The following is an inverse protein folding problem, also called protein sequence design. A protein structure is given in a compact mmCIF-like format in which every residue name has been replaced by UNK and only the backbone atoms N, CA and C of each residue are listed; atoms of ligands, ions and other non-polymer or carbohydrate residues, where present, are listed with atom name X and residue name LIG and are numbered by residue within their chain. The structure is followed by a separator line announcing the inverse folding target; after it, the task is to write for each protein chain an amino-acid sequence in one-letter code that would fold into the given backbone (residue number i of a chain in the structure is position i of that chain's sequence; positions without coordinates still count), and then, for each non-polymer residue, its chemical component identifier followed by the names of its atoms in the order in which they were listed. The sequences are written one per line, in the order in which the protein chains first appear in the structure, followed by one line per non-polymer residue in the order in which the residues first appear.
data_IF_845917896341
#
_entry.id   IF_845917896341
#
_cell.length_a   1.000
_cell.length_b   1.000
_cell.length_c   1.000
_cell.angle_alpha   90.00
_cell.angle_beta   90.00
_cell.angle_gamma   90.00
#
_symmetry.space_group_name_H-M   'P 1'
#
loop_
_entity.id
_entity.type
_entity.pdbx_description
1 polymer ?
#
# COMPACT_ATOMS: atom_id res chain seq x y z
N UNK A 1 7.79 3.53 -5.42
CA UNK A 1 6.62 3.26 -6.29
C UNK A 1 6.95 2.68 -7.42
N UNK A 2 7.57 2.35 -8.15
CA UNK A 2 8.07 0.91 -9.45
C UNK A 2 7.29 -0.14 -9.11
N UNK A 3 7.85 -0.86 -7.52
CA UNK A 3 7.74 -1.65 -7.19
C UNK A 3 5.87 -1.98 -7.23
N UNK A 4 5.36 -1.27 -6.99
CA UNK A 4 3.88 -1.28 -7.02
C UNK A 4 3.62 -1.58 -8.38
N UNK A 5 3.95 -1.43 -9.37
CA UNK A 5 3.65 -1.40 -10.76
C UNK A 5 4.08 -2.75 -11.00
N UNK A 6 5.21 -3.13 -10.72
CA UNK A 6 5.65 -4.95 -10.67
C UNK A 6 4.79 -6.00 -10.05
N UNK A 7 4.05 -5.18 -8.98
CA UNK A 7 3.04 -5.94 -7.82
C UNK A 7 1.90 -6.24 -8.79
N UNK A 8 1.43 -5.08 -9.36
CA UNK A 8 0.05 -5.12 -10.20
C UNK A 8 0.06 -5.83 -11.42
N UNK A 9 1.31 -5.94 -12.40
CA UNK A 9 1.20 -6.42 -13.04
C UNK A 9 1.38 -8.31 -13.05
N UNK A 10 2.06 -8.29 -11.66
CA UNK A 10 2.04 -9.61 -11.00
C UNK A 10 0.67 -9.97 -11.13
N UNK A 11 -0.38 -9.40 -10.35
CA UNK A 11 -1.15 -9.45 -9.88
C UNK A 11 -2.54 -9.98 -10.78
N UNK A 12 -2.52 -9.08 -12.30
CA UNK A 12 -2.80 -9.20 -13.73
C UNK A 12 -2.08 -10.77 -14.38
N UNK A 13 -1.50 -11.46 -13.87
CA UNK A 13 -0.98 -12.55 -14.44
C UNK A 13 -2.11 -13.44 -14.89
N UNK A 14 -2.48 -14.08 -16.26
CA UNK A 14 -3.50 -14.95 -16.48
C UNK A 14 -4.04 -15.77 -15.75
N UNK A 15 -3.16 -16.66 -14.74
CA UNK A 15 -3.02 -17.19 -13.61
C UNK A 15 -3.67 -16.93 -12.37
N UNK A 16 -3.25 -15.68 -11.93
CA UNK A 16 -3.64 -15.45 -10.68
C UNK A 16 -4.99 -14.67 -11.01
N UNK A 17 -5.42 -14.32 -12.33
CA UNK A 17 -7.04 -13.37 -12.47
C UNK A 17 -8.10 -14.72 -12.40
N UNK A 18 -7.27 -15.84 -13.30
CA UNK A 18 -7.95 -16.95 -13.10
C UNK A 18 -8.78 -17.80 -11.68
N UNK A 19 -7.62 -17.45 -10.96
CA UNK A 19 -8.25 -17.86 -9.74
C UNK A 19 -9.17 -16.70 -8.72
N UNK A 20 -9.11 -15.54 -9.70
CA UNK A 20 -10.30 -14.19 -8.95
C UNK A 20 -11.26 -14.59 -9.30
N UNK A 21 -11.18 -14.66 -10.97
CA UNK A 21 -12.41 -15.54 -11.58
C UNK A 21 -13.12 -16.34 -11.24
N UNK A 22 -12.75 -17.43 -10.29
CA UNK A 22 -12.62 -18.51 -9.67
C UNK A 22 -13.56 -18.47 -8.86
N UNK A 23 -13.05 -18.00 -7.34
CA UNK A 23 -13.60 -17.45 -6.38
C UNK A 23 -14.38 -16.04 -6.23
N UNK A 24 -14.10 -15.10 -7.07
CA UNK A 24 -14.44 -14.14 -6.64
C UNK A 24 -13.64 -12.88 -5.16
N UNK A 25 -14.26 -11.94 -5.19
CA UNK A 25 -13.88 -11.22 -3.91
C UNK A 25 -14.20 -11.45 -2.59
N UNK A 26 -13.54 -11.51 -1.94
CA UNK A 26 -14.04 -11.55 -0.36
C UNK A 26 -14.72 -10.90 0.13
N UNK A 27 -15.81 -9.85 -0.42
CA UNK A 27 -16.89 -9.45 -0.09
C UNK A 27 -18.37 -10.09 -1.32
N UNK A 28 -17.84 -10.98 -1.74
CA UNK A 28 -18.80 -11.38 -2.48
C UNK A 28 -19.17 -10.55 -3.99
N UNK A 29 -18.17 -9.39 -4.31
CA UNK A 29 -18.71 -9.42 -5.69
C UNK A 29 -17.93 -9.67 -6.33
N UNK A 30 -17.91 -10.69 -7.69
CA UNK A 30 -17.74 -11.04 -9.33
C UNK A 30 -16.89 -10.41 -9.36
N UNK A 31 -15.70 -11.15 -9.42
CA UNK A 31 -14.34 -10.80 -10.57
C UNK A 31 -14.31 -11.26 -12.12
N UNK A 32 -14.28 -10.84 -13.22
CA UNK A 32 -14.42 -11.26 -14.34
C UNK A 32 -13.52 -11.07 -15.46
N UNK A 33 -13.47 -12.01 -16.45
CA UNK A 33 -12.34 -11.13 -17.23
C UNK A 33 -12.09 -10.01 -18.20
N UNK A 34 -13.35 -9.26 -17.43
CA UNK A 34 -13.75 -6.92 -18.06
C UNK A 34 -13.23 -6.42 -16.89
N UNK A 35 -13.19 -7.32 -15.44
CA UNK A 35 -12.48 -7.00 -14.32
C UNK A 35 -11.17 -6.24 -14.31
N UNK A 36 -10.86 -4.53 -13.97
CA UNK A 36 -10.06 -4.22 -13.42
C UNK A 36 -9.03 -4.96 -12.62
N UNK A 37 -7.42 -4.84 -12.59
CA UNK A 37 -6.78 -4.39 -11.35
C UNK A 37 -6.29 -3.42 -11.90
N UNK A 38 -6.28 -1.77 -11.21
CA UNK A 38 -5.88 -0.96 -11.41
C UNK A 38 -4.69 -0.01 -10.33
N UNK A 39 -3.55 0.17 -10.09
CA UNK A 39 -2.97 0.82 -9.51
C UNK A 39 -3.31 2.52 -9.37
N UNK A 40 -3.55 3.01 -7.97
CA UNK A 40 -4.37 4.31 -7.98
C UNK A 40 -3.25 4.77 -7.23
N UNK A 41 -2.90 5.95 -7.81
CA UNK A 41 -1.92 7.37 -6.90
C UNK A 41 -2.20 8.42 -6.90
N UNK A 42 -2.32 8.32 -5.45
CA UNK A 42 -3.14 9.24 -4.67
C UNK A 42 -2.02 9.90 -3.84
N UNK A 43 -1.23 10.15 -4.60
CA UNK A 43 0.22 11.02 -3.19
C UNK A 43 0.32 12.58 -4.56
N UNK A 44 1.35 13.31 -3.67
CA UNK A 44 2.10 14.20 -4.33
C UNK A 44 3.50 13.71 -4.65
N UNK A 45 4.12 14.64 -5.44
CA UNK A 45 5.18 13.81 -5.80
C UNK A 45 6.22 15.26 -5.08
N UNK A 46 6.04 15.83 -3.95
CA UNK A 46 6.41 16.96 -3.55
C UNK A 46 8.48 16.89 -3.32
N UNK A 47 8.96 15.91 -3.21
CA UNK A 47 10.22 15.65 -2.99
C UNK A 47 10.91 15.44 -4.39
N UNK A 48 10.40 16.06 -5.38
CA UNK A 48 11.01 15.48 -6.93
C UNK A 48 10.70 16.69 -7.81
N UNK A 49 11.88 17.71 -7.65
CA UNK A 49 12.10 19.25 -8.00
C UNK A 49 11.95 19.27 -9.51
N UNK A 50 12.80 17.91 -9.72
CA UNK A 50 12.90 17.89 -11.59
C UNK A 50 12.10 17.30 -12.61
N UNK A 51 11.29 16.25 -11.38
CA UNK A 51 9.66 15.54 -12.58
C UNK A 51 10.16 14.76 -13.53
N UNK A 52 11.94 13.95 -12.91
CA UNK A 52 12.58 13.25 -13.86
C UNK A 52 11.95 11.80 -13.27
N UNK A 53 11.38 11.60 -11.79
CA UNK A 53 11.39 10.26 -11.55
C UNK A 53 9.92 10.28 -11.95
N UNK A 54 9.24 10.98 -11.50
CA UNK A 54 7.59 11.09 -12.58
C UNK A 54 7.56 10.05 -13.92
N UNK A 55 8.35 10.61 -14.74
CA UNK A 55 8.78 10.56 -15.77
C UNK A 55 9.35 9.29 -16.13
N UNK A 56 10.32 8.72 -15.71
CA UNK A 56 10.76 7.00 -15.26
C UNK A 56 9.80 6.55 -15.21
N UNK A 57 8.74 6.40 -14.00
CA UNK A 57 7.65 5.93 -13.87
C UNK A 57 6.39 5.69 -14.83
N UNK A 58 5.86 6.50 -15.34
CA UNK A 58 5.48 6.84 -16.55
C UNK A 58 5.61 6.20 -17.79
N UNK A 59 6.99 6.01 -17.96
CA UNK A 59 7.70 5.32 -19.30
C UNK A 59 7.75 3.83 -18.55
N UNK A 60 7.83 3.54 -17.23
CA UNK A 60 7.53 2.23 -17.03
C UNK A 60 6.15 1.56 -17.14
N UNK A 61 5.32 2.30 -16.69
CA UNK A 61 3.95 2.31 -16.83
C UNK A 61 3.02 2.13 -17.95
N UNK A 62 3.71 2.70 -18.90
CA UNK A 62 3.58 2.69 -20.47
C UNK A 62 4.25 1.26 -21.23
N UNK A 63 5.35 1.25 -20.59
CA UNK A 63 5.93 -0.05 -21.71
C UNK A 63 5.61 -1.33 -20.84
N UNK A 64 5.22 -1.86 -19.53
CA UNK A 64 4.58 -2.80 -19.58
C UNK A 64 3.01 -2.65 -19.33
N UNK A 65 2.31 -1.72 -20.04
CA UNK A 65 1.21 -1.61 -19.84
C UNK A 65 0.35 -1.66 -18.44
N UNK A 66 0.69 -1.32 -17.62
CA UNK A 66 0.33 -1.31 -16.39
C UNK A 66 -1.28 -0.60 -16.36
N UNK A 67 -2.25 -0.65 -15.80
CA UNK A 67 -3.51 -0.14 -15.68
C UNK A 67 -2.89 0.78 -13.83
N UNK A 68 -2.71 1.39 -14.30
CA UNK A 68 -1.92 2.72 -13.10
C UNK A 68 -2.84 4.10 -13.58
N UNK A 69 -3.58 4.57 -12.69
CA UNK A 69 -4.31 6.01 -12.52
C UNK A 69 -3.43 6.50 -11.24
N UNK A 70 -3.08 8.28 -12.12
CA UNK A 70 -2.75 9.22 -11.28
C UNK A 70 -4.00 10.51 -10.80
N UNK A 71 -4.08 10.55 -9.34
CA UNK A 71 -5.43 11.77 -9.11
C UNK A 71 -5.07 12.33 -8.23
N UNK A 72 -3.39 13.03 -8.52
CA UNK A 72 -2.87 14.09 -7.57
C UNK A 72 -4.26 15.36 -8.17
N UNK A 73 -4.44 16.11 -9.29
CA UNK A 73 -5.71 17.12 -9.40
C UNK A 73 -6.95 16.67 -8.84
N UNK A 74 -7.08 15.66 -8.28
CA UNK A 74 -8.19 15.65 -7.35
C UNK A 74 -8.21 15.61 -6.29
N UNK A 75 -7.38 15.19 -5.58
CA UNK A 75 -7.22 14.79 -4.27
C UNK A 75 -6.70 16.12 -3.59
N UNK A 76 -6.92 16.37 -2.02
CA UNK A 76 -6.70 17.12 -1.05
C UNK A 76 -6.72 16.57 0.35
N UNK A 77 -6.14 17.50 1.41
CA UNK A 77 -6.33 17.05 2.54
C UNK A 77 -7.67 17.22 3.13
N UNK A 78 -8.34 17.55 2.75
CA UNK A 78 -9.86 17.83 2.73
C UNK A 78 -10.88 17.73 1.52
N UNK A 79 -12.05 17.24 1.68
CA UNK A 79 -13.03 17.51 0.89
C UNK A 79 -13.43 18.88 0.50
N UNK A 80 -13.73 19.31 -0.78
CA UNK A 80 -13.77 20.87 -1.11
C UNK A 80 -14.38 20.57 -2.61
N UNK A 81 -15.12 21.97 -2.98
CA UNK A 81 -15.37 22.21 -4.55
C UNK A 81 -14.23 23.55 -4.61
N UNK A 82 -13.34 23.47 -5.80
CA UNK A 82 -12.57 24.41 -6.01
C UNK A 82 -12.58 24.49 -7.73
N UNK A 83 -12.63 25.84 -8.19
CA UNK A 83 -13.43 26.34 -9.26
C UNK A 83 -13.98 25.23 -10.05
N UNK A 84 -15.27 24.80 -9.14
CA UNK A 84 -16.53 24.02 -9.51
C UNK A 84 -16.09 22.15 -9.51
N UNK A 85 -14.61 22.28 -9.43
CA UNK A 85 -14.20 20.81 -9.18
C UNK A 85 -14.22 20.05 -7.93
N UNK A 86 -14.40 18.94 -7.75
CA UNK A 86 -15.16 18.21 -6.42
C UNK A 86 -13.44 18.22 -6.38
N UNK A 87 -13.12 18.18 -5.09
CA UNK A 87 -11.44 17.80 -4.67
C UNK A 87 -12.07 16.86 -3.22
N UNK A 88 -11.09 15.65 -3.43
CA UNK A 88 -12.00 14.80 -2.62
C UNK A 88 -10.53 14.59 -1.37
N UNK A 89 -10.97 13.77 -0.28
CA UNK A 89 -9.91 13.96 0.60
C UNK A 89 -8.91 12.32 0.34
N UNK A 90 -7.75 12.76 1.03
CA UNK A 90 -6.91 11.23 0.82
C UNK A 90 -7.75 10.26 1.48
N UNK A 91 -8.68 10.19 2.31
CA UNK A 91 -9.14 9.06 2.99
C UNK A 91 -10.17 8.20 2.09
N UNK A 92 -10.76 9.34 1.02
CA UNK A 92 -11.70 9.05 0.55
C UNK A 92 -11.09 7.42 -0.44
N UNK A 93 -9.58 7.50 -0.51
CA UNK A 93 -9.31 6.68 -1.40
C UNK A 93 -9.09 5.32 -0.94
N UNK A 94 -8.96 4.83 0.78
CA UNK A 94 -8.74 4.15 1.48
C UNK A 94 -10.43 3.55 1.27
N UNK A 95 -11.71 4.14 1.50
CA UNK A 95 -12.36 3.54 0.95
C UNK A 95 -13.19 3.05 -0.05
N UNK A 96 -12.76 3.23 -0.94
CA UNK A 96 -12.74 2.46 -2.56
C UNK A 96 -11.94 1.51 -2.65
N UNK A 97 -10.60 1.27 -1.83
CA UNK A 97 -9.19 0.36 -2.33
C UNK A 97 -9.66 -1.07 -1.41
N UNK A 98 -9.39 -1.70 -1.95
CA UNK A 98 -9.33 -3.50 -2.22
C UNK A 98 -7.91 -3.84 -1.42
N UNK A 99 -6.83 -3.01 -1.76
CA UNK A 99 -5.62 -3.36 -0.93
C UNK A 99 -4.51 -2.23 -0.89
N UNK A 100 -3.47 -2.00 -0.09
CA UNK A 100 -2.75 -0.83 -0.05
C UNK A 100 -1.59 -1.32 -0.66
N UNK A 101 -0.97 -0.81 -1.60
CA UNK A 101 0.76 -0.50 -2.38
C UNK A 101 1.54 -0.10 -1.28
N UNK A 102 2.82 -0.21 0.05
CA UNK A 102 3.89 0.87 0.59
C UNK A 102 4.71 0.63 0.13
N UNK A 103 5.45 0.47 -1.00
CA UNK A 103 6.71 -0.36 -1.51
C UNK A 103 7.55 0.95 -1.05
N UNK A 104 7.94 1.38 -0.45
CA UNK A 104 8.57 2.58 0.21
C UNK A 104 9.77 2.11 0.78
N UNK A 105 11.14 2.50 0.24
CA UNK A 105 12.21 1.89 0.43
C UNK A 105 12.96 2.38 1.50
N UNK A 106 12.19 3.60 1.79
CA UNK A 106 13.38 4.74 3.01
C UNK A 106 12.43 5.04 3.59
N UNK A 107 11.99 5.38 4.85
CA UNK A 107 10.50 5.75 5.46
C UNK A 107 11.58 6.70 7.11
N UNK A 108 10.84 7.57 7.20
CA UNK A 108 10.72 7.96 8.94
C UNK A 108 10.61 6.62 9.79
N UNK A 109 9.12 7.28 9.32
CA UNK A 109 8.30 6.51 9.98
C UNK A 109 7.32 5.39 9.13
N UNK A 110 6.51 5.99 8.88
CA UNK A 110 5.55 5.42 7.28
C UNK A 110 4.08 5.27 8.24
N UNK A 111 3.77 6.87 8.04
CA UNK A 111 2.36 7.31 8.34
C UNK A 111 0.88 6.17 7.59
N UNK A 112 1.43 6.39 6.06
CA UNK A 112 0.98 4.96 5.25
C UNK A 112 0.61 4.18 5.54
N UNK A 113 1.84 3.26 6.16
CA UNK A 113 1.59 1.92 7.29
C UNK A 113 -0.04 2.34 8.14
N UNK A 114 0.64 3.35 8.88
CA UNK A 114 -0.95 3.39 9.99
C UNK A 114 -2.36 4.08 9.58
N UNK A 115 -2.35 4.37 8.41
CA UNK A 115 -3.25 4.46 7.52
C UNK A 115 -4.02 3.31 7.05
N UNK A 116 -3.35 2.98 6.54
CA UNK A 116 -3.93 1.62 6.22
C UNK A 116 -4.39 0.32 7.09
N UNK A 117 -4.02 0.66 8.40
CA UNK A 117 -4.09 -0.71 9.80
C UNK A 117 -5.37 0.72 9.71
N UNK A 118 -5.48 2.02 10.24
CA UNK A 118 -7.07 2.10 10.78
C UNK A 118 -7.96 2.42 9.35
N UNK A 119 -7.98 1.83 8.44
CA UNK A 119 -8.89 1.70 7.01
C UNK A 119 -9.17 0.12 6.88
N UNK A 120 -8.00 -0.46 8.12
CA UNK A 120 -8.58 -2.39 7.70
C UNK A 120 -8.43 -2.43 6.31
N UNK A 121 -7.39 -2.50 6.01
CA UNK A 121 -7.16 -2.48 4.53
C UNK A 121 -5.56 -3.67 4.34
N UNK A 122 -5.50 -5.02 3.81
CA UNK A 122 -4.12 -5.22 3.87
C UNK A 122 -3.49 -4.79 3.28
N UNK A 123 -1.92 -4.93 3.42
CA UNK A 123 -0.83 -3.98 3.01
C UNK A 123 0.62 -4.75 2.77
N UNK A 124 0.71 -4.31 1.04
CA UNK A 124 2.08 -5.18 1.02
C UNK A 124 3.45 -3.53 0.87
N UNK A 125 4.31 -4.04 1.63
CA UNK A 125 5.27 -3.36 1.65
C UNK A 125 6.75 -3.65 1.49
N UNK A 126 7.63 -3.18 1.31
CA UNK A 126 8.93 -3.21 1.48
C UNK A 126 9.42 -3.22 2.93
N UNK A 127 10.16 -3.68 3.06
CA UNK A 127 10.74 -4.09 4.69
C UNK A 127 11.84 -2.74 4.81
N UNK A 128 11.83 -1.63 5.41
CA UNK A 128 12.54 -1.10 4.89
C UNK A 128 13.34 -0.37 6.29
N UNK A 129 14.10 0.38 7.08
CA UNK A 129 14.73 0.11 7.62
C UNK A 129 14.36 0.54 9.36
N UNK A 130 13.51 1.35 9.20
CA UNK A 130 12.35 1.32 10.53
C UNK A 130 11.25 0.11 10.57
N UNK A 131 10.79 -0.23 9.74
CA UNK A 131 10.13 -1.30 9.63
C UNK A 131 10.70 -2.35 10.61
N UNK A 132 11.92 -2.67 9.76
CA UNK A 132 12.78 -3.79 10.51
C UNK A 132 12.82 -3.68 11.83
N UNK A 133 13.30 -2.39 12.43
CA UNK A 133 13.71 -1.85 13.63
C UNK A 133 12.60 -1.71 14.94
N UNK A 134 12.16 -0.79 14.31
CA UNK A 134 10.62 -0.51 15.44
C UNK A 134 9.14 -0.78 15.02
N UNK A 135 8.67 -2.16 13.97
CA UNK A 135 7.32 -2.07 13.88
C UNK A 135 7.38 -3.68 13.70
N UNK A 136 8.52 -4.59 13.19
CA UNK A 136 8.19 -5.62 12.60
C UNK A 136 8.15 -7.00 13.62
N UNK A 137 8.91 -6.61 15.28
CA UNK A 137 8.28 -7.57 16.11
C UNK A 137 7.18 -7.29 17.02
N UNK A 138 6.42 -6.61 16.54
CA UNK A 138 4.94 -6.21 17.06
C UNK A 138 4.14 -7.13 16.29
N UNK A 139 4.49 -8.08 15.31
CA UNK A 139 3.93 -9.15 14.73
C UNK A 139 2.45 -8.63 13.74
N UNK A 140 2.83 -7.78 12.97
CA UNK A 140 1.77 -7.19 11.91
C UNK A 140 2.02 -8.20 10.67
N UNK A 141 0.69 -8.69 10.41
CA UNK A 141 0.46 -9.73 9.03
C UNK A 141 0.35 -8.98 8.05
N UNK A 142 1.72 -8.66 7.59
CA UNK A 142 1.98 -7.84 5.85
C UNK A 142 2.10 -8.84 4.57
N UNK A 143 1.98 -8.37 3.61
CA UNK A 143 2.37 -8.84 2.41
C UNK A 143 3.81 -8.47 1.72
N UNK A 144 4.45 -9.23 2.41
CA UNK A 144 5.89 -8.67 2.24
C UNK A 144 7.22 -8.65 0.91
N UNK A 145 7.76 -7.35 0.66
CA UNK A 145 9.31 -7.08 -0.67
C UNK A 145 10.26 -8.00 -0.21
N UNK A 146 10.05 -8.21 1.04
CA UNK A 146 11.66 -8.37 1.61
C UNK A 146 12.55 -6.76 1.93
N UNK A 147 13.50 -7.06 2.10
CA UNK A 147 14.41 -6.28 1.95
C UNK A 147 15.52 -5.89 1.11
N UNK A 148 15.88 -6.74 0.31
CA UNK A 148 17.05 -7.04 -0.62
C UNK A 148 16.86 -5.83 -1.91
N UNK A 149 17.34 -4.66 -2.08
CA UNK A 149 17.28 -4.27 -3.09
C UNK A 149 18.07 -4.15 -4.16
N UNK A 150 17.93 -4.20 -5.60
CA UNK A 150 18.82 -3.85 -6.56
C UNK A 150 18.48 -2.73 -7.37
N UNK A 151 19.71 -1.27 -8.30
CA UNK A 151 19.59 -1.02 -9.42
C UNK A 151 18.81 -1.81 -10.61
N UNK A 152 17.90 -0.79 -11.45
CA UNK A 152 18.02 -1.17 -12.80
C UNK A 152 18.86 -0.40 -13.59
N UNK A 153 19.07 -0.54 -14.91
CA UNK A 153 19.38 0.84 -15.65
C UNK A 153 19.00 1.87 -16.03
N UNK A 154 17.75 1.72 -15.85
CA UNK A 154 17.30 3.13 -15.80
C UNK A 154 17.04 3.63 -14.21
N UNK A 155 18.01 3.53 -13.14
CA UNK A 155 17.98 4.02 -12.31
C UNK A 155 16.48 3.74 -11.34
N UNK A 156 15.42 2.96 -11.62
CA UNK A 156 14.61 2.69 -10.74
C UNK A 156 14.91 1.37 -9.64
N UNK A 157 14.50 1.31 -8.65
CA UNK A 157 14.91 -0.04 -7.62
C UNK A 157 13.99 -1.38 -7.86
N UNK A 158 14.36 -2.48 -7.94
CA UNK A 158 13.69 -3.57 -8.11
C UNK A 158 14.24 -4.30 -7.06
N UNK A 159 13.30 -5.69 -6.69
CA UNK A 159 13.67 -6.51 -5.91
C UNK A 159 13.47 -7.79 -6.30
N UNK A 160 14.19 -8.82 -5.59
CA UNK A 160 14.11 -10.22 -6.39
C UNK A 160 12.54 -10.36 -7.08
N UNK A 161 12.45 -11.02 -8.52
CA UNK A 161 11.15 -11.51 -9.22
C UNK A 161 10.51 -11.96 -7.91
N UNK A 162 10.90 -13.58 -7.61
CA UNK A 162 10.19 -14.20 -6.68
C UNK A 162 9.62 -13.58 -5.70
N UNK A 163 9.69 -12.78 -4.76
CA UNK A 163 9.24 -11.51 -4.03
C UNK A 163 7.91 -11.08 -4.26
N UNK A 164 8.49 -10.87 -5.43
CA UNK A 164 6.29 -9.84 -5.75
C UNK A 164 5.81 -11.31 -6.45
N UNK A 165 5.90 -12.22 -7.08
CA UNK A 165 5.03 -13.42 -7.53
C UNK A 165 4.80 -13.66 -6.17
N UNK A 166 5.32 -13.93 -4.78
CA UNK A 166 4.98 -14.35 -3.69
C UNK A 166 4.04 -13.37 -2.78
N UNK A 167 4.53 -12.15 -2.88
CA UNK A 167 3.57 -10.84 -2.83
C UNK A 167 1.89 -11.17 -3.47
N UNK A 168 2.11 -11.30 -4.85
CA UNK A 168 1.30 -11.51 -5.60
C UNK A 168 0.44 -12.46 -5.60
N UNK A 169 0.76 -13.73 -5.16
CA UNK A 169 0.15 -15.02 -4.66
C UNK A 169 -0.49 -14.52 -3.45
N UNK A 170 0.26 -13.98 -2.48
CA UNK A 170 -0.69 -13.80 -0.93
C UNK A 170 -1.88 -13.04 -0.94
N UNK A 171 -1.66 -11.77 -1.77
CA UNK A 171 -2.95 -10.62 -2.03
C UNK A 171 -3.77 -11.56 -2.79
N UNK A 172 -3.92 -12.25 -3.88
CA UNK A 172 -4.55 -13.05 -3.89
C UNK A 172 -5.63 -13.73 -3.14
N UNK A 173 -5.24 -14.38 -2.06
CA UNK A 173 -5.64 -14.72 -0.78
C UNK A 173 -6.23 -14.27 -0.55
N UNK A 174 -5.69 -12.56 0.74
CA UNK A 174 -6.71 -11.82 0.75
C UNK A 174 -7.55 -11.43 -0.09
N UNK A 175 -7.69 -11.03 -1.20
CA UNK A 175 -8.51 -10.55 -2.36
C UNK A 175 -9.62 -11.52 -2.32
N UNK A 176 -9.67 -12.75 -2.09
CA UNK A 176 -10.16 -13.89 -2.53
C UNK A 176 -11.08 -14.51 -1.01
N UNK A 177 -10.40 -14.72 -0.07
CA UNK A 177 -10.43 -15.54 1.26
C UNK A 177 -11.15 -13.79 2.15
N UNK A 178 -12.39 -14.15 3.04
CA UNK A 178 -13.09 -13.24 3.40
C UNK A 178 -12.24 -13.49 5.16
N UNK A 179 -12.23 -14.69 5.38
CA UNK A 179 -11.76 -15.27 6.44
C UNK A 179 -10.91 -14.63 6.81
N UNK A 180 -9.53 -14.96 6.11
CA UNK A 180 -8.54 -14.99 6.10
C UNK A 180 -7.82 -13.25 6.27
N UNK A 181 -8.66 -12.75 5.16
CA UNK A 181 -8.99 -11.05 5.22
C UNK A 181 -9.26 -10.43 6.59
N UNK A 182 -10.12 -10.64 7.23
CA UNK A 182 -10.67 -10.36 8.31
C UNK A 182 -10.10 -10.48 9.73
N UNK A 183 -9.46 -12.07 9.76
CA UNK A 183 -8.53 -11.92 10.73
C UNK A 183 -6.77 -11.42 10.68
N UNK A 184 -6.79 -11.01 9.55
CA UNK A 184 -5.58 -10.10 8.47
C UNK A 184 -5.51 -8.87 9.64
N UNK A 185 -6.72 -8.49 9.02
CA UNK A 185 -6.49 -7.03 8.91
C UNK A 185 -7.47 -6.12 10.51
N UNK A 186 -7.86 -7.61 11.13
CA UNK A 186 -8.66 -6.79 12.59
C UNK A 186 -7.35 -7.15 13.39
N UNK A 187 -6.46 -8.13 13.38
CA UNK A 187 -5.59 -8.26 14.11
C UNK A 187 -4.41 -7.21 13.92
N UNK A 188 -4.01 -6.76 12.54
CA UNK A 188 -3.46 -5.43 12.32
C UNK A 188 -3.89 -3.98 13.31
N UNK A 189 -5.36 -4.23 12.85
CA UNK A 189 -5.70 -2.86 13.61
C UNK A 189 -5.94 -3.07 15.33
N UNK A 190 -5.89 -4.09 15.88
CA UNK A 190 -5.54 -4.48 17.40
C UNK A 190 -4.39 -4.07 17.76
N UNK A 191 -3.14 -4.35 16.99
CA UNK A 191 -1.72 -4.18 17.28
C UNK A 191 -1.63 -2.81 16.61
N UNK A 192 -2.32 -2.34 15.80
CA UNK A 192 -2.10 -0.69 15.87
C UNK A 192 -2.65 0.36 16.90
N UNK A 193 -3.59 -0.04 16.99
CA UNK A 193 -4.29 0.70 18.41
C UNK A 193 -3.65 0.22 19.87
N UNK A 194 -3.14 -0.51 19.63
CA UNK A 194 -2.36 -0.79 21.25
C UNK A 194 -0.96 -0.68 21.45
N UNK A 195 -0.21 -0.12 20.01
CA UNK A 195 1.22 0.57 19.85
C UNK A 195 0.88 1.58 19.57
N UNK A 196 0.28 2.42 18.62
CA UNK A 196 0.53 3.13 17.92
C UNK A 196 -0.87 4.54 18.28
N UNK A 197 -2.01 3.85 18.84
CA UNK A 197 -2.79 5.44 19.29
C UNK A 197 -2.40 6.51 19.98
N UNK A 198 -3.02 7.59 19.92
CA UNK A 198 -2.54 8.26 20.64
C UNK A 198 -2.53 8.03 22.23
N UNK A 199 -3.90 6.96 22.61
CA UNK A 199 -3.48 6.69 24.23
C UNK A 199 -2.29 5.98 24.36
N UNK A 200 -1.63 5.06 23.53
CA UNK A 200 -0.38 4.41 23.62
C UNK A 200 0.66 4.98 23.60
N UNK A 201 0.98 6.48 22.83
CA UNK A 201 1.50 7.67 23.03
C UNK A 201 1.95 8.53 24.04
N UNK A 202 0.50 8.75 24.89
CA UNK A 202 -0.16 9.27 25.83
C UNK A 202 0.78 7.99 27.15
N UNK A 203 0.61 7.02 27.31
CA UNK A 203 1.31 6.29 28.19
C UNK A 203 3.04 6.53 28.31
N UNK A 204 3.34 6.34 27.10
CA UNK A 204 4.87 6.78 26.78
C UNK A 204 5.94 8.32 27.74
N UNK A 205 4.75 9.43 26.94
CA UNK A 205 5.00 10.76 27.19
C UNK A 205 4.70 11.59 28.76
N UNK A 206 3.61 11.18 28.76
CA UNK A 206 2.96 11.74 30.65
C UNK A 206 4.03 11.44 31.80
N UNK A 207 4.72 10.27 31.31
CA UNK A 207 5.69 10.14 32.52
C UNK A 207 7.21 11.08 32.40
N UNK A 208 7.52 11.30 31.35
CA UNK A 208 8.40 11.88 30.82
C UNK A 208 8.05 13.61 31.03
N UNK A 209 7.06 14.40 30.86
CA UNK A 209 6.59 15.22 31.11
C UNK A 209 6.47 15.52 33.06
N UNK A 210 6.10 14.59 33.32
CA UNK A 210 5.82 14.46 34.92
C UNK A 210 6.75 14.29 35.77
N UNK A 211 8.03 14.11 34.88
CA UNK A 211 9.15 14.18 35.34
C UNK A 211 9.32 13.11 36.38
N UNK A 212 8.35 11.78 35.86
CA UNK A 212 8.51 10.23 36.59
C UNK A 212 9.24 9.62 36.37
N UNK A 213 10.75 9.17 36.31
CA UNK A 213 11.46 8.31 35.64
C UNK A 213 11.38 7.00 36.52
#
# INVERSE_FOLDING_TARGET
IELAFDFVNALNHPERRARLEKRGLYDGRSFTKDSRIALVLAGYTEDEITGEYIKKLKRKRDKAATDAIFIEGVIGGSRRTENGKKIFSLWDTYVYADFVTYPSCWEGWGNQFLEALRAKLPIMLFEYPVFKADIEDKGFSVVSLGSELADSEDGLVLVPARKIEEAADQAVDLLTDFTLREEVVESNFKIGRRHYSLDALSKYLLPIIDGRQ
#
